data_IF_603257775655
#
_entry.id   IF_603257775655
#
_cell.length_a   1.000
_cell.length_b   1.000
_cell.length_c   1.000
_cell.angle_alpha   90.00
_cell.angle_beta   90.00
_cell.angle_gamma   90.00
#
_symmetry.space_group_name_H-M   'P 1'
#
loop_
_entity.id
_entity.type
_entity.pdbx_description
1 polymer ?
#
# COMPACT_ATOMS: atom_id res chain seq x y z
N UNK A 1 1.79 40.58 -12.71
CA UNK A 1 2.33 38.92 -13.69
C UNK A 1 3.34 39.48 -13.96
N UNK A 2 4.26 38.56 -14.00
CA UNK A 2 5.65 38.81 -14.68
C UNK A 2 5.75 38.47 -16.28
N UNK A 3 5.45 39.03 -16.78
CA UNK A 3 5.52 38.36 -18.25
C UNK A 3 6.98 37.88 -18.82
N UNK A 4 6.84 36.89 -19.10
CA UNK A 4 7.84 35.91 -20.18
C UNK A 4 8.52 36.46 -21.14
N UNK A 5 9.58 36.94 -21.27
CA UNK A 5 9.86 37.41 -22.55
C UNK A 5 10.37 36.43 -23.77
N UNK A 6 10.50 35.57 -23.45
CA UNK A 6 10.29 33.66 -24.38
C UNK A 6 8.88 34.01 -24.54
N UNK A 7 8.29 33.52 -25.81
CA UNK A 7 6.75 32.92 -26.29
C UNK A 7 7.19 31.66 -25.82
N UNK A 8 7.02 31.31 -25.00
CA UNK A 8 7.07 29.96 -24.48
C UNK A 8 5.75 29.30 -24.87
N UNK A 9 4.92 30.14 -24.57
CA UNK A 9 2.95 29.54 -24.71
C UNK A 9 2.55 29.75 -25.66
N UNK A 10 3.10 30.10 -27.10
CA UNK A 10 2.49 29.95 -27.82
C UNK A 10 2.65 28.52 -29.37
N UNK A 11 3.62 27.64 -28.93
CA UNK A 11 3.79 27.25 -29.48
C UNK A 11 2.53 25.56 -28.92
N UNK A 12 2.39 24.83 -30.28
CA UNK A 12 1.25 23.62 -30.04
C UNK A 12 1.94 22.59 -29.35
N UNK A 13 3.43 23.13 -28.89
CA UNK A 13 3.98 21.88 -28.02
C UNK A 13 3.71 22.75 -26.35
N UNK A 14 2.94 23.74 -25.79
CA UNK A 14 2.66 24.49 -24.89
C UNK A 14 1.33 23.34 -23.97
N UNK A 15 0.79 22.23 -24.54
CA UNK A 15 -0.42 21.89 -24.09
C UNK A 15 0.24 20.27 -23.63
N UNK A 16 1.59 19.76 -24.51
CA UNK A 16 1.87 18.58 -24.62
C UNK A 16 3.07 18.51 -23.07
N UNK A 17 3.10 18.84 -22.55
CA UNK A 17 4.00 19.03 -21.62
C UNK A 17 2.89 18.70 -19.93
N UNK A 18 2.03 19.76 -20.23
CA UNK A 18 1.01 19.44 -18.62
C UNK A 18 0.63 17.99 -19.27
N UNK A 19 -0.02 17.73 -20.40
CA UNK A 19 -0.61 16.37 -20.56
C UNK A 19 0.16 15.30 -20.52
N UNK A 20 1.16 15.55 -20.60
CA UNK A 20 2.13 13.96 -20.30
C UNK A 20 2.40 14.26 -18.40
N UNK A 21 3.06 15.43 -18.26
CA UNK A 21 3.22 14.93 -16.57
C UNK A 21 1.83 14.76 -16.02
N UNK A 22 0.70 15.08 -16.68
CA UNK A 22 -0.38 14.95 -16.37
C UNK A 22 -1.26 13.34 -15.85
N UNK A 23 -0.39 12.81 -17.13
CA UNK A 23 -0.46 11.35 -17.32
C UNK A 23 -0.07 10.82 -16.08
N UNK A 24 1.28 10.99 -16.21
CA UNK A 24 2.27 10.20 -15.43
C UNK A 24 2.08 10.45 -13.93
N UNK A 25 1.09 11.59 -13.26
CA UNK A 25 0.45 12.03 -12.25
C UNK A 25 -0.53 11.28 -12.02
N UNK A 26 -1.04 11.01 -12.58
CA UNK A 26 -2.77 10.00 -12.68
C UNK A 26 -2.38 9.06 -12.75
N UNK A 27 -0.99 8.37 -13.49
CA UNK A 27 -0.76 6.71 -13.24
C UNK A 27 0.03 6.40 -11.89
N UNK A 28 0.98 7.49 -11.98
CA UNK A 28 1.07 7.47 -10.36
C UNK A 28 0.54 7.46 -9.02
N UNK A 29 -0.37 8.54 -9.01
CA UNK A 29 -1.55 8.41 -8.27
C UNK A 29 -2.44 7.22 -8.21
N UNK A 30 -2.95 6.80 -9.36
CA UNK A 30 -3.52 5.19 -9.61
C UNK A 30 -2.54 4.25 -8.48
N UNK A 31 -1.39 3.98 -8.59
CA UNK A 31 -0.81 2.94 -8.13
C UNK A 31 -0.53 3.66 -6.36
N UNK A 32 -0.07 4.49 -6.42
CA UNK A 32 0.04 4.70 -4.71
C UNK A 32 -1.79 4.38 -4.23
N UNK A 33 -2.80 5.21 -4.55
CA UNK A 33 -3.94 5.05 -4.03
C UNK A 33 -4.33 3.30 -3.92
N UNK A 34 -4.24 2.84 -5.05
CA UNK A 34 -4.13 1.24 -5.65
C UNK A 34 -3.33 -0.08 -4.57
N UNK A 35 -2.25 0.64 -4.03
CA UNK A 35 -1.42 -0.03 -3.07
C UNK A 35 -2.09 0.50 -1.34
N UNK A 36 -2.53 1.74 -1.17
CA UNK A 36 -3.03 2.10 0.27
C UNK A 36 -4.72 1.54 0.03
N UNK A 37 -4.94 1.26 -1.13
CA UNK A 37 -5.85 0.28 -1.06
C UNK A 37 -5.92 -1.26 -0.69
N UNK A 38 -5.33 -1.99 -1.31
CA UNK A 38 -4.38 -3.08 -0.60
C UNK A 38 -3.83 -3.14 0.71
N UNK A 39 -3.06 -2.60 1.20
CA UNK A 39 -2.60 -2.19 2.45
C UNK A 39 -4.26 -2.29 3.74
N UNK A 40 -4.71 -1.59 3.37
CA UNK A 40 -5.97 -1.18 4.06
C UNK A 40 -7.14 -2.52 4.12
N UNK A 41 -7.07 -3.16 2.59
CA UNK A 41 -7.41 -4.52 3.09
C UNK A 41 -7.06 -5.69 3.59
N UNK A 42 -5.97 -5.46 3.24
CA UNK A 42 -4.90 -6.51 4.25
C UNK A 42 -4.97 -6.02 5.80
N UNK A 43 -5.02 -4.94 6.29
CA UNK A 43 -5.09 -4.79 7.43
C UNK A 43 -6.00 -5.02 8.16
N UNK A 44 -7.31 -5.03 7.63
CA UNK A 44 -8.36 -5.39 7.88
C UNK A 44 -8.36 -6.57 8.00
N UNK A 45 -8.17 -7.43 7.29
CA UNK A 45 -8.27 -9.08 7.17
C UNK A 45 -7.00 -9.40 8.50
N UNK A 46 -5.43 -8.90 8.52
CA UNK A 46 -4.87 -8.85 9.38
C UNK A 46 -5.92 -8.59 11.22
N UNK A 47 -6.21 -7.59 11.17
CA UNK A 47 -7.08 -7.57 12.39
C UNK A 47 -7.92 -8.56 12.95
N UNK A 48 -8.65 -9.32 12.28
CA UNK A 48 -9.56 -10.64 12.55
C UNK A 48 -8.49 -11.72 13.02
N UNK A 49 -7.63 -11.60 11.84
CA UNK A 49 -6.72 -12.90 12.07
C UNK A 49 -5.89 -13.02 13.87
N UNK A 50 -5.33 -11.61 13.87
CA UNK A 50 -4.44 -11.40 14.94
C UNK A 50 -5.21 -11.68 16.28
N UNK A 51 -6.74 -11.45 17.01
CA UNK A 51 -7.41 -11.61 17.29
C UNK A 51 -8.00 -13.20 17.53
N UNK A 52 -7.30 -13.82 17.05
CA UNK A 52 -8.18 -15.06 17.63
C UNK A 52 -6.83 -16.08 16.91
N UNK A 53 -6.42 -16.88 18.13
CA UNK A 53 -5.69 -18.66 17.96
C UNK A 53 -6.58 -19.47 18.12
N UNK A 54 -6.32 -20.59 17.55
CA UNK A 54 -6.81 -21.86 18.12
C UNK A 54 -5.48 -22.49 18.52
N UNK A 55 -5.86 -23.36 20.21
CA UNK A 55 -5.24 -24.48 20.82
C UNK A 55 -6.06 -25.50 20.10
N UNK A 56 -5.18 -26.56 19.49
CA UNK A 56 -5.35 -28.19 19.29
C UNK A 56 -4.78 -29.26 20.38
N UNK A 57 -5.94 -29.66 21.17
CA UNK A 57 -5.32 -30.71 21.48
C UNK A 57 -5.84 -32.08 20.87
N UNK A 58 -4.49 -32.32 20.83
CA UNK A 58 -4.73 -34.34 20.51
C UNK A 58 -5.42 -35.15 21.01
N UNK A 59 -6.27 -36.18 20.73
CA UNK A 59 -6.05 -37.10 21.13
C UNK A 59 -5.34 -37.83 22.25
N UNK A 60 -5.44 -38.18 23.48
CA UNK A 60 -4.84 -39.21 23.98
C UNK A 60 -4.72 -40.47 24.08
N UNK A 61 -4.18 -41.24 23.23
CA UNK A 61 -4.26 -42.76 23.31
C UNK A 61 -4.57 -43.27 24.84
N UNK A 62 -5.72 -44.20 24.65
CA UNK A 62 -5.94 -44.74 26.51
C UNK A 62 -6.33 -43.66 27.56
N UNK A 63 -6.38 -42.80 26.97
CA UNK A 63 -7.21 -41.67 28.31
C UNK A 63 -9.01 -42.16 28.32
N UNK A 64 -8.90 -42.00 29.69
CA UNK A 64 -10.27 -41.91 30.26
C UNK A 64 -11.29 -40.73 29.74
N UNK A 65 -12.51 -40.68 29.60
CA UNK A 65 -13.10 -39.86 29.46
C UNK A 65 -13.03 -38.93 30.39
N UNK A 66 -13.22 -39.32 31.44
CA UNK A 66 -13.36 -37.95 32.44
C UNK A 66 -11.36 -37.65 32.68
N UNK A 67 -10.56 -38.11 32.60
CA UNK A 67 -9.03 -37.61 32.32
C UNK A 67 -9.32 -36.20 31.45
N UNK A 68 -9.95 -37.02 29.82
CA UNK A 68 -10.04 -35.82 29.01
C UNK A 68 -10.82 -34.43 28.72
N UNK A 69 -11.85 -34.91 29.97
CA UNK A 69 -12.77 -33.69 30.37
C UNK A 69 -11.61 -32.81 31.57
N UNK A 70 -10.92 -33.34 32.34
CA UNK A 70 -10.26 -33.32 33.14
C UNK A 70 -9.35 -31.76 32.02
N UNK A 71 -8.31 -32.52 31.48
CA UNK A 71 -7.46 -31.86 30.75
C UNK A 71 -7.98 -30.52 30.26
N UNK A 72 -9.21 -30.88 29.44
CA UNK A 72 -10.24 -29.66 28.54
C UNK A 72 -10.29 -28.74 29.65
N UNK A 73 -10.70 -28.78 30.91
CA UNK A 73 -11.02 -27.91 31.90
C UNK A 73 -9.76 -27.21 32.25
N UNK A 74 -8.76 -27.81 32.32
CA UNK A 74 -7.28 -27.53 32.63
C UNK A 74 -6.75 -26.14 31.98
N UNK A 75 -7.11 -26.39 30.46
CA UNK A 75 -6.75 -25.51 29.66
C UNK A 75 -7.67 -24.15 29.26
N UNK A 76 -8.91 -24.66 29.68
CA UNK A 76 -9.45 -23.37 29.48
C UNK A 76 -9.25 -22.68 30.67
N UNK A 77 -9.10 -23.51 31.83
CA UNK A 77 -9.06 -22.69 33.12
C UNK A 77 -7.36 -21.83 33.33
N UNK A 78 -6.56 -22.46 32.39
CA UNK A 78 -5.36 -21.85 32.10
C UNK A 78 -5.49 -20.54 30.67
N UNK A 79 -6.32 -20.63 30.24
CA UNK A 79 -6.40 -19.93 28.76
C UNK A 79 -7.13 -18.68 29.43
N UNK A 80 -8.43 -18.55 30.10
CA UNK A 80 -9.31 -17.77 31.21
C UNK A 80 -8.25 -16.90 31.78
N UNK A 81 -7.34 -17.51 32.57
CA UNK A 81 -6.58 -16.62 33.25
C UNK A 81 -5.81 -15.88 33.04
N UNK A 82 -5.80 -15.43 31.53
CA UNK A 82 -4.78 -14.83 31.21
C UNK A 82 -4.58 -13.35 30.97
N UNK A 83 -4.13 -12.71 31.19
CA UNK A 83 -4.39 -11.47 30.96
C UNK A 83 -4.02 -10.94 29.34
N UNK A 84 -5.76 -10.28 28.62
CA UNK A 84 -5.32 -10.20 27.30
C UNK A 84 -6.25 -11.12 26.63
N UNK A 85 -6.92 -12.30 27.24
CA UNK A 85 -7.36 -13.31 26.80
C UNK A 85 -9.37 -12.51 26.90
N UNK A 86 -9.82 -12.59 25.29
CA UNK A 86 -11.17 -12.06 25.65
C UNK A 86 -12.37 -13.25 26.28
N UNK A 87 -11.66 -14.43 25.41
CA UNK A 87 -12.57 -15.41 25.52
C UNK A 87 -11.66 -16.60 25.45
N UNK A 88 -12.42 -17.65 25.65
CA UNK A 88 -11.85 -19.15 25.40
C UNK A 88 -12.95 -20.12 24.88
N UNK A 89 -13.31 -20.54 24.14
CA UNK A 89 -14.46 -21.50 23.98
C UNK A 89 -13.80 -23.08 23.32
N UNK A 90 -14.16 -24.05 23.84
CA UNK A 90 -14.25 -25.16 23.05
C UNK A 90 -15.16 -25.63 21.98
N UNK A 91 -14.74 -25.66 21.03
CA UNK A 91 -15.47 -25.95 20.00
C UNK A 91 -16.65 -27.28 20.06
N UNK A 92 -17.61 -26.96 19.49
CA UNK A 92 -18.35 -28.06 19.58
C UNK A 92 -18.37 -29.38 18.79
N UNK A 93 -18.56 -30.34 18.38
CA UNK A 93 -18.75 -31.76 17.36
C UNK A 93 -19.51 -30.95 16.21
N UNK A 94 -20.82 -29.84 16.64
CA UNK A 94 -21.52 -29.33 15.15
C UNK A 94 -20.45 -28.47 14.90
N UNK A 95 -19.66 -27.88 15.30
CA UNK A 95 -19.23 -26.57 14.76
C UNK A 95 -17.53 -27.11 14.10
N UNK A 96 -17.14 -28.13 14.48
CA UNK A 96 -16.00 -28.90 13.78
C UNK A 96 -16.67 -29.48 12.29
N UNK A 97 -17.93 -29.85 12.24
CA UNK A 97 -18.41 -30.30 11.39
C UNK A 97 -19.13 -29.18 10.42
N UNK A 98 -19.24 -27.98 10.90
CA UNK A 98 -19.39 -26.71 10.02
C UNK A 98 -18.16 -26.66 9.27
N UNK A 99 -16.96 -26.30 10.17
CA UNK A 99 -15.67 -25.83 9.44
C UNK A 99 -15.76 -27.22 8.11
N UNK A 100 -15.56 -28.14 8.63
CA UNK A 100 -14.86 -29.50 7.58
C UNK A 100 -15.99 -29.47 6.61
N UNK A 101 -17.30 -29.07 6.39
CA UNK A 101 -18.17 -29.42 5.36
C UNK A 101 -18.01 -28.94 3.97
N UNK A 102 -17.56 -27.67 3.71
CA UNK A 102 -17.05 -27.05 2.54
C UNK A 102 -15.92 -28.05 2.11
N UNK A 103 -15.26 -28.98 2.65
CA UNK A 103 -14.08 -29.72 2.04
C UNK A 103 -14.50 -31.03 2.12
N UNK A 104 -15.59 -31.64 2.79
CA UNK A 104 -15.61 -32.88 2.57
C UNK A 104 -17.10 -33.34 2.69
N UNK A 105 -18.26 -32.34 2.37
CA UNK A 105 -19.85 -32.77 2.33
C UNK A 105 -20.63 -32.46 3.61
N UNK A 106 -21.53 -32.36 3.61
CA UNK A 106 -22.37 -32.08 4.27
C UNK A 106 -22.28 -33.63 5.27
N UNK A 107 -22.31 -34.57 4.59
CA UNK A 107 -22.19 -35.81 5.50
C UNK A 107 -20.97 -36.19 6.70
N UNK A 108 -20.29 -34.87 6.96
CA UNK A 108 -18.46 -34.75 8.05
C UNK A 108 -19.46 -35.41 9.04
N UNK A 109 -20.58 -34.94 9.73
CA UNK A 109 -21.26 -35.16 10.98
C UNK A 109 -21.34 -36.72 11.40
N UNK A 110 -21.40 -37.53 10.49
CA UNK A 110 -21.51 -38.99 10.51
C UNK A 110 -20.23 -39.82 10.01
N UNK A 111 -19.00 -38.96 9.96
CA UNK A 111 -17.48 -39.18 10.06
C UNK A 111 -16.61 -39.69 11.02
N UNK A 112 -16.89 -40.71 11.85
CA UNK A 112 -16.13 -40.76 12.93
C UNK A 112 -14.62 -40.89 12.89
N UNK A 113 -14.38 -39.17 12.46
CA UNK A 113 -12.91 -39.06 12.45
C UNK A 113 -12.62 -38.23 13.89
N UNK A 114 -11.48 -38.88 14.22
CA UNK A 114 -10.71 -38.62 15.72
C UNK A 114 -9.81 -37.27 15.35
N UNK A 115 -10.96 -36.52 15.54
CA UNK A 115 -10.42 -35.14 15.32
C UNK A 115 -10.19 -34.77 17.06
N UNK A 116 -8.91 -34.42 16.89
CA UNK A 116 -8.85 -33.00 17.72
C UNK A 116 -9.18 -32.26 18.48
N UNK A 117 -9.74 -31.72 19.86
CA UNK A 117 -10.60 -31.00 20.46
C UNK A 117 -9.56 -29.52 20.25
N UNK A 118 -10.43 -28.63 19.58
CA UNK A 118 -10.05 -27.03 19.40
C UNK A 118 -10.92 -26.72 20.33
N UNK A 119 -10.09 -25.70 20.63
CA UNK A 119 -10.26 -24.33 21.65
C UNK A 119 -10.34 -22.80 20.78
N UNK A 120 -10.98 -22.43 20.63
CA UNK A 120 -10.97 -20.83 20.32
C UNK A 120 -10.86 -20.12 20.96
N UNK A 121 -9.68 -18.99 20.69
CA UNK A 121 -8.92 -18.11 21.92
C UNK A 121 -9.46 -16.84 21.14
N UNK A 122 -9.78 -15.82 21.57
CA UNK A 122 -10.19 -14.45 21.42
C UNK A 122 -9.12 -13.70 22.07
N UNK A 123 -8.20 -12.45 21.69
CA UNK A 123 -7.49 -12.32 22.11
C UNK A 123 -8.28 -10.37 22.28
N UNK A 124 -8.26 -9.97 23.41
CA UNK A 124 -8.95 -8.66 23.60
C UNK A 124 -8.54 -7.26 22.58
N UNK A 125 -8.69 -6.45 22.37
CA UNK A 125 -8.42 -5.54 21.27
C UNK A 125 -7.13 -4.72 21.61
N UNK A 126 -6.23 -4.63 20.94
CA UNK A 126 -5.00 -3.75 21.23
C UNK A 126 -3.96 -4.92 22.50
N UNK A 127 -4.34 -5.47 22.65
CA UNK A 127 -3.84 -6.38 23.43
C UNK A 127 -2.63 -7.58 22.75
N UNK A 128 -1.23 -7.84 22.82
CA UNK A 128 -0.58 -8.68 22.08
C UNK A 128 -0.56 -9.73 23.52
N UNK A 129 -0.23 -11.02 22.95
CA UNK A 129 0.32 -12.32 23.91
C UNK A 129 1.38 -12.80 23.15
N UNK A 130 2.23 -13.39 23.76
CA UNK A 130 3.56 -13.92 23.77
C UNK A 130 3.19 -15.37 23.39
N UNK A 131 2.56 -16.06 22.24
CA UNK A 131 2.27 -16.89 22.01
C UNK A 131 3.40 -18.44 22.38
N UNK A 132 4.59 -18.03 22.11
CA UNK A 132 5.83 -19.27 22.88
C UNK A 132 5.82 -19.02 24.07
N UNK A 133 5.75 -18.32 24.80
CA UNK A 133 5.32 -18.22 26.68
C UNK A 133 4.18 -18.95 26.58
N UNK A 134 3.16 -18.87 26.16
CA UNK A 134 1.93 -19.29 26.08
C UNK A 134 2.10 -20.99 25.80
N UNK A 135 2.55 -21.31 24.93
CA UNK A 135 3.01 -22.64 24.09
C UNK A 135 3.83 -23.49 24.96
N UNK A 136 4.56 -22.96 26.02
CA UNK A 136 5.28 -23.71 27.24
C UNK A 136 4.37 -23.89 28.41
N UNK A 137 3.61 -22.69 28.63
CA UNK A 137 2.66 -23.72 29.49
C UNK A 137 1.59 -24.32 29.30
N UNK A 138 1.09 -24.29 27.95
CA UNK A 138 0.37 -24.98 27.31
C UNK A 138 0.76 -26.56 27.67
N UNK A 139 1.64 -26.86 27.20
CA UNK A 139 2.86 -28.10 27.06
C UNK A 139 2.81 -28.48 28.53
N UNK A 140 2.98 -27.68 29.64
CA UNK A 140 3.08 -28.15 30.91
C UNK A 140 0.87 -28.66 31.53
N UNK A 141 0.49 -27.78 30.97
CA UNK A 141 -1.09 -28.22 31.17
C UNK A 141 -1.45 -29.76 30.55
N UNK A 142 -1.33 -29.66 29.28
CA UNK A 142 -1.48 -30.92 28.40
C UNK A 142 -0.07 -31.44 27.52
N UNK A 143 0.32 -31.90 28.19
CA UNK A 143 1.57 -32.65 26.91
C UNK A 143 0.69 -33.03 25.90
N UNK A 144 1.66 -32.32 24.27
CA UNK A 144 1.13 -32.63 23.00
C UNK A 144 -0.06 -31.05 22.50
N UNK A 145 -0.22 -30.68 23.80
CA UNK A 145 -1.22 -29.36 23.13
C UNK A 145 -0.51 -28.53 21.97
N UNK A 146 -0.87 -27.98 21.20
CA UNK A 146 -0.31 -27.50 19.90
C UNK A 146 -1.08 -25.76 20.04
N UNK A 147 -0.23 -24.74 19.69
CA UNK A 147 -1.24 -23.43 19.56
C UNK A 147 -0.50 -23.07 17.99
N UNK A 148 -2.65 -23.07 17.23
CA UNK A 148 -1.94 -22.88 15.31
C UNK A 148 -2.37 -21.63 15.28
N UNK A 149 -1.18 -20.32 15.83
CA UNK A 149 -1.27 -19.20 15.55
C UNK A 149 -1.44 -18.06 13.83
N UNK A 150 -1.64 -19.16 13.05
CA UNK A 150 -1.44 -18.79 11.60
C UNK A 150 -0.20 -18.33 11.45
N UNK A 151 1.04 -18.46 11.88
CA UNK A 151 2.55 -17.34 11.81
C UNK A 151 2.72 -17.51 10.59
N UNK A 152 2.07 -19.24 9.86
CA UNK A 152 2.91 -19.09 8.47
C UNK A 152 1.88 -18.19 8.14
N UNK A 153 0.85 -18.25 7.69
CA UNK A 153 0.04 -17.19 7.04
C UNK A 153 0.04 -15.61 7.39
N UNK A 154 0.61 -15.41 8.66
CA UNK A 154 0.84 -14.06 8.75
C UNK A 154 2.73 -13.71 8.03
N UNK A 155 3.56 -14.38 7.69
CA UNK A 155 4.40 -14.67 7.06
C UNK A 155 4.52 -14.05 5.53
N UNK A 156 3.80 -14.96 5.06
CA UNK A 156 3.28 -14.76 3.84
C UNK A 156 2.73 -14.09 3.44
N UNK A 157 1.61 -13.24 4.52
CA UNK A 157 0.96 -11.95 4.26
C UNK A 157 2.30 -10.96 3.92
N UNK A 158 2.93 -10.67 5.14
CA UNK A 158 3.91 -9.81 5.02
C UNK A 158 5.02 -9.84 4.15
N UNK A 159 5.46 -10.52 3.40
CA UNK A 159 6.29 -11.00 2.44
C UNK A 159 5.47 -10.36 1.30
N UNK A 160 4.42 -10.79 0.74
CA UNK A 160 3.52 -10.27 -0.35
C UNK A 160 2.94 -9.17 -0.17
N UNK A 161 3.09 -8.08 0.76
CA UNK A 161 3.03 -6.75 1.13
C UNK A 161 4.35 -5.91 0.94
N UNK A 162 5.32 -6.49 1.54
CA UNK A 162 7.01 -5.77 1.33
C UNK A 162 7.01 -5.76 -0.25
N UNK A 163 6.51 -7.19 -1.28
CA UNK A 163 6.83 -7.66 -2.32
C UNK A 163 6.31 -5.98 -3.32
N UNK A 164 4.92 -6.30 -2.82
CA UNK A 164 4.09 -4.87 -3.28
C UNK A 164 4.37 -3.77 -3.45
N UNK A 165 4.76 -3.08 -2.05
CA UNK A 165 5.83 -2.18 -1.52
C UNK A 165 6.99 -1.51 -2.34
N UNK A 166 7.63 -2.64 -2.72
CA UNK A 166 9.00 -2.72 -3.32
C UNK A 166 8.24 -2.10 -5.19
N UNK A 167 7.46 -3.31 -5.07
CA UNK A 167 7.14 -3.05 -7.32
C UNK A 167 6.38 -1.92 -7.16
N UNK A 168 5.62 -1.52 -6.41
CA UNK A 168 5.49 -0.05 -6.11
C UNK A 168 6.37 1.13 -6.25
N UNK A 169 7.32 1.37 -5.43
CA UNK A 169 8.50 1.83 -5.11
C UNK A 169 9.40 1.65 -6.54
N UNK A 170 9.37 1.07 -7.29
CA UNK A 170 10.32 0.83 -8.64
C UNK A 170 9.06 1.27 -9.68
N UNK A 171 8.13 1.48 -9.09
CA UNK A 171 6.99 1.71 -10.63
C UNK A 171 7.01 3.40 -10.72
N UNK A 172 7.15 3.94 -9.28
CA UNK A 172 6.87 5.29 -9.03
C UNK A 172 8.02 6.12 -9.38
N UNK A 173 9.46 5.30 -9.87
CA UNK A 173 10.93 5.69 -9.75
C UNK A 173 10.48 5.91 -11.41
N UNK A 174 10.13 4.85 -12.02
CA UNK A 174 10.08 4.77 -13.46
C UNK A 174 9.41 6.23 -13.85
N UNK A 175 8.13 6.31 -13.08
CA UNK A 175 7.40 6.98 -13.73
C UNK A 175 7.61 8.19 -13.54
N UNK A 176 8.53 8.90 -12.40
CA UNK A 176 9.32 9.84 -12.33
C UNK A 176 10.35 9.74 -13.19
N UNK A 177 11.25 8.96 -14.03
CA UNK A 177 12.31 9.00 -14.07
C UNK A 177 11.64 9.38 -15.95
N UNK A 178 10.50 8.85 -16.51
CA UNK A 178 10.15 9.03 -17.60
C UNK A 178 9.47 10.74 -18.00
N UNK A 179 9.46 11.14 -16.22
CA UNK A 179 8.85 12.42 -16.80
C UNK A 179 9.78 13.40 -16.64
N UNK A 180 11.14 13.04 -15.80
CA UNK A 180 12.16 13.23 -16.12
C UNK A 180 12.94 13.76 -17.54
N UNK A 181 12.53 12.64 -18.33
CA UNK A 181 12.95 12.03 -19.73
C UNK A 181 12.33 13.33 -20.75
N UNK A 182 11.21 13.34 -20.17
CA UNK A 182 10.14 13.98 -20.54
C UNK A 182 10.39 15.57 -20.82
N UNK A 183 11.21 15.68 -19.61
CA UNK A 183 10.91 17.24 -19.46
C UNK A 183 12.28 17.76 -19.96
N UNK A 184 13.46 16.89 -19.62
CA UNK A 184 14.89 17.33 -20.38
C UNK A 184 14.75 17.01 -22.21
N UNK A 185 13.98 16.31 -22.96
CA UNK A 185 13.33 16.38 -24.27
C UNK A 185 12.55 17.70 -24.72
N UNK A 186 11.46 18.19 -23.93
CA UNK A 186 10.97 19.36 -24.04
C UNK A 186 11.98 20.79 -23.72
N UNK A 187 12.81 20.54 -22.97
CA UNK A 187 13.84 21.91 -22.46
C UNK A 187 14.67 21.88 -23.68
N UNK A 188 15.18 21.11 -24.39
CA UNK A 188 16.42 21.07 -24.97
C UNK A 188 15.55 21.26 -26.32
N UNK A 189 14.18 20.78 -26.79
CA UNK A 189 13.40 21.22 -28.23
C UNK A 189 13.81 22.71 -27.90
N UNK A 190 12.99 23.60 -27.06
CA UNK A 190 12.64 24.55 -26.69
C UNK A 190 13.86 25.35 -27.01
N UNK A 191 15.22 24.82 -26.11
CA UNK A 191 16.55 25.68 -26.45
C UNK A 191 16.73 25.61 -27.61
N UNK A 192 16.76 24.49 -28.50
CA UNK A 192 16.49 25.05 -30.35
C UNK A 192 15.87 25.43 -30.69
N UNK A 193 14.18 25.92 -31.03
CA UNK A 193 13.61 26.14 -31.29
C UNK A 193 13.94 28.01 -30.94
N UNK A 194 14.46 28.13 -29.99
CA UNK A 194 14.25 29.49 -29.65
C UNK A 194 15.98 29.88 -29.47
N UNK A 195 17.04 29.17 -30.29
CA UNK A 195 18.22 29.88 -29.94
C UNK A 195 18.59 30.69 -30.59
N UNK A 196 18.67 31.74 -31.92
CA UNK A 196 18.39 33.00 -32.17
C UNK A 196 18.16 34.02 -31.71
N UNK A 197 16.73 33.56 -30.34
CA UNK A 197 16.33 34.60 -29.39
C UNK A 197 17.27 34.37 -28.26
N UNK A 198 17.85 33.69 -27.77
CA UNK A 198 19.14 33.44 -26.77
C UNK A 198 19.94 33.44 -27.43
N UNK A 199 20.95 33.70 -28.46
CA UNK A 199 21.76 34.52 -29.01
C UNK A 199 21.87 36.04 -28.73
N UNK A 200 20.88 36.24 -29.17
CA UNK A 200 20.37 37.84 -29.12
C UNK A 200 20.82 38.16 -27.52
N UNK A 201 19.64 37.54 -26.86
CA UNK A 201 19.62 37.67 -24.88
C UNK A 201 20.96 37.86 -24.65
N UNK A 202 21.82 36.58 -24.96
CA UNK A 202 23.80 36.74 -24.50
C UNK A 202 24.14 37.50 -25.06
N UNK A 203 23.97 38.74 -26.03
CA UNK A 203 24.72 39.33 -26.84
C UNK A 203 24.28 41.02 -25.98
N UNK A 204 23.21 40.44 -25.82
CA UNK A 204 22.61 41.53 -24.59
C UNK A 204 23.03 42.03 -23.39
N UNK A 205 23.64 40.93 -23.04
CA UNK A 205 24.00 40.31 -21.69
C UNK A 205 23.58 39.52 -20.33
N UNK A 206 22.28 39.11 -21.18
CA UNK A 206 21.54 37.98 -20.20
C UNK A 206 22.61 37.08 -19.72
N UNK A 207 22.82 36.74 -18.03
CA UNK A 207 23.50 35.42 -17.72
C UNK A 207 22.45 33.95 -18.05
N UNK A 208 23.34 33.22 -17.78
CA UNK A 208 22.17 31.81 -17.88
C UNK A 208 21.77 31.08 -16.74
N UNK A 209 21.33 31.76 -15.97
CA UNK A 209 20.53 31.75 -14.83
C UNK A 209 19.26 31.89 -14.74
N UNK A 210 19.50 33.33 -15.56
CA UNK A 210 18.03 34.19 -16.47
C UNK A 210 17.46 33.26 -17.38
N UNK A 211 17.98 33.01 -18.29
CA UNK A 211 17.72 31.93 -18.93
C UNK A 211 17.04 30.69 -18.49
N UNK A 212 18.15 29.94 -17.72
CA UNK A 212 17.42 28.80 -16.79
C UNK A 212 16.02 29.26 -16.13
N UNK A 213 16.21 30.44 -15.78
CA UNK A 213 14.83 30.33 -14.74
C UNK A 213 13.57 30.41 -15.57
N UNK A 214 13.74 31.22 -16.64
CA UNK A 214 12.53 31.20 -17.49
C UNK A 214 12.01 29.90 -17.51
N UNK A 215 12.61 28.88 -18.27
CA UNK A 215 12.23 27.41 -18.63
C UNK A 215 11.97 26.58 -17.27
N UNK A 216 12.48 27.12 -16.11
CA UNK A 216 12.35 26.72 -14.81
C UNK A 216 10.99 26.43 -14.31
N UNK A 217 10.73 28.56 -14.62
CA UNK A 217 9.35 28.65 -13.88
C UNK A 217 8.35 28.26 -14.79
N UNK A 218 8.43 28.11 -16.25
CA UNK A 218 7.39 27.24 -17.58
C UNK A 218 7.21 25.63 -17.13
N UNK A 219 7.96 24.99 -16.86
CA UNK A 219 8.23 24.09 -16.56
C UNK A 219 7.55 23.90 -14.98
N UNK A 220 7.77 24.24 -14.27
CA UNK A 220 7.12 24.14 -12.85
C UNK A 220 5.60 24.75 -13.05
N UNK A 221 4.90 25.75 -13.46
CA UNK A 221 3.94 26.08 -13.82
C UNK A 221 2.89 24.87 -14.51
N UNK A 222 3.25 24.49 -15.94
CA UNK A 222 2.63 23.03 -16.67
C UNK A 222 3.21 21.88 -15.91
N UNK A 223 3.79 21.62 -15.00
CA UNK A 223 3.53 20.73 -14.33
C UNK A 223 3.21 20.48 -13.17
N UNK A 224 2.87 21.99 -12.38
CA UNK A 224 1.99 22.03 -11.60
C UNK A 224 0.61 21.84 -11.92
N UNK A 225 -0.19 22.61 -13.07
CA UNK A 225 -1.07 22.13 -13.71
C UNK A 225 -1.49 20.72 -14.60
N UNK A 226 -0.97 20.25 -15.25
CA UNK A 226 -0.59 18.93 -15.32
C UNK A 226 -0.93 17.60 -14.49
N UNK A 227 0.09 17.84 -13.39
CA UNK A 227 -0.04 17.23 -11.98
C UNK A 227 -1.01 17.48 -11.46
N UNK A 228 -1.75 18.86 -11.16
CA UNK A 228 -3.14 18.58 -10.19
C UNK A 228 -4.49 18.03 -10.96
N UNK A 229 -4.59 18.21 -12.46
CA UNK A 229 -5.57 17.85 -13.44
C UNK A 229 -5.45 16.10 -12.85
N UNK A 230 -4.23 15.29 -13.34
CA UNK A 230 -3.53 13.74 -13.25
C UNK A 230 -3.83 13.40 -11.64
N UNK A 231 -3.66 14.04 -10.86
CA UNK A 231 -4.34 13.99 -9.49
C UNK A 231 -6.14 14.02 -8.81
N UNK A 232 -6.63 14.81 -9.41
CA UNK A 232 -7.70 15.22 -9.64
C UNK A 232 -8.41 13.66 -10.51
N UNK A 233 -7.96 13.24 -11.88
CA UNK A 233 -8.30 11.89 -12.28
C UNK A 233 -8.28 10.64 -11.51
N UNK A 234 -7.06 10.83 -11.05
CA UNK A 234 -6.74 9.48 -10.20
C UNK A 234 -7.70 9.35 -8.76
N UNK A 235 -8.17 10.33 -8.38
CA UNK A 235 -8.66 10.93 -7.02
C UNK A 235 -10.25 10.42 -7.86
N UNK A 236 -10.87 10.82 -8.70
CA UNK A 236 -12.11 10.67 -9.45
C UNK A 236 -12.13 8.93 -9.51
N UNK A 237 -11.23 8.60 -10.49
CA UNK A 237 -11.49 6.80 -10.67
C UNK A 237 -11.67 6.11 -9.09
N UNK A 238 -10.74 6.43 -8.34
CA UNK A 238 -10.79 5.79 -7.05
C UNK A 238 -12.13 6.07 -6.42
N UNK A 239 -12.94 6.96 -5.85
CA UNK A 239 -14.40 7.45 -5.43
C UNK A 239 -15.03 6.87 -6.66
N UNK A 240 -14.98 6.79 -7.73
CA UNK A 240 -15.85 6.00 -8.33
C UNK A 240 -15.46 4.46 -8.35
N UNK A 241 -14.65 3.90 -7.92
CA UNK A 241 -13.99 2.55 -8.09
C UNK A 241 -15.15 2.09 -6.53
N UNK A 242 -14.54 2.66 -5.45
CA UNK A 242 -15.26 2.82 -3.93
C UNK A 242 -16.62 2.80 -4.06
N UNK A 243 -17.36 3.63 -5.25
CA UNK A 243 -18.77 3.67 -5.10
C UNK A 243 -19.38 2.54 -5.75
N UNK A 244 -18.99 2.09 -7.03
CA UNK A 244 -19.47 0.85 -7.51
C UNK A 244 -18.55 -0.40 -7.16
N UNK A 245 -17.73 -0.75 -6.49
CA UNK A 245 -17.48 -2.22 -5.74
C UNK A 245 -17.80 -2.21 -3.91
N UNK A 246 -19.66 -1.80 -3.36
CA UNK A 246 -19.78 -2.48 -2.69
C UNK A 246 -19.32 -3.30 -1.91
N UNK A 247 -19.10 -4.46 -2.39
CA UNK A 247 -18.69 -6.05 -1.98
C UNK A 247 -18.14 -6.30 -1.76
N UNK A 248 -16.62 -5.12 -1.78
CA UNK A 248 -15.46 -5.43 -1.24
C UNK A 248 -15.06 -4.60 0.28
N UNK A 249 -16.15 -4.50 0.92
CA UNK A 249 -16.15 -3.50 1.69
C UNK A 249 -15.95 -2.50 2.08
N UNK A 250 -16.90 -1.29 2.15
CA UNK A 250 -16.83 -0.24 2.07
C UNK A 250 -15.91 1.18 2.84
N UNK A 251 -15.06 0.21 3.88
CA UNK A 251 -14.34 0.52 4.97
C UNK A 251 -13.12 0.27 4.81
N UNK A 252 -12.71 -1.32 3.66
CA UNK A 252 -11.67 -1.26 3.29
C UNK A 252 -11.04 -0.61 1.99
N UNK A 253 -11.59 -0.23 1.14
CA UNK A 253 -11.04 0.55 -0.18
C UNK A 253 -11.20 1.99 0.64
N UNK A 254 -11.91 2.63 1.74
CA UNK A 254 -11.77 3.89 2.10
C UNK A 254 -10.36 4.53 2.49
N UNK A 255 -9.59 5.65 1.57
CA UNK A 255 -8.78 5.98 2.01
C UNK A 255 -8.60 7.11 3.34
N UNK A 256 -7.84 6.60 4.22
CA UNK A 256 -7.85 7.62 5.41
C UNK A 256 -7.44 9.35 5.32
N UNK A 257 -7.83 9.97 5.44
CA UNK A 257 -6.86 11.28 5.61
C UNK A 257 -5.69 11.94 5.51
N UNK A 258 -5.06 10.94 6.02
CA UNK A 258 -3.60 11.37 5.45
C UNK A 258 -3.17 10.94 4.03
N UNK A 259 -3.83 9.85 3.78
CA UNK A 259 -3.52 9.00 2.49
C UNK A 259 -4.14 10.26 1.29
N UNK A 260 -5.12 10.68 1.35
CA UNK A 260 -5.81 12.22 1.09
C UNK A 260 -4.84 12.81 0.75
N UNK A 261 -4.10 13.56 1.79
CA UNK A 261 -3.22 14.36 1.76
C UNK A 261 -1.66 13.88 1.32
N UNK A 262 -1.37 13.00 1.32
CA UNK A 262 -0.25 12.38 0.17
C UNK A 262 -0.33 12.16 -1.54
N UNK A 263 -1.50 11.87 -1.83
CA UNK A 263 -1.99 12.23 -3.36
C UNK A 263 -2.42 13.23 -3.87
N UNK A 264 -2.49 14.23 -2.49
CA UNK A 264 -2.62 15.69 -3.21
C UNK A 264 -1.78 16.45 -3.11
N UNK A 265 0.09 15.85 -2.51
CA UNK A 265 1.06 16.07 -2.61
C UNK A 265 1.67 15.74 -3.61
N UNK A 266 1.31 15.16 -4.43
CA UNK A 266 2.02 14.30 -5.64
C UNK A 266 2.30 15.41 -7.07
N UNK A 267 1.28 16.48 -7.27
CA UNK A 267 1.22 17.61 -7.85
C UNK A 267 2.73 18.44 -7.90
N UNK A 268 2.96 18.74 -6.47
CA UNK A 268 3.81 19.63 -6.18
C UNK A 268 5.30 18.83 -5.98
N UNK A 269 5.33 17.59 -5.88
CA UNK A 269 6.32 16.45 -6.35
C UNK A 269 6.68 17.02 -7.83
N UNK A 270 6.13 16.50 -8.71
CA UNK A 270 6.18 16.48 -10.11
C UNK A 270 6.53 17.93 -10.69
N UNK A 271 6.31 18.94 -9.89
CA UNK A 271 6.27 20.45 -10.47
C UNK A 271 7.45 20.35 -9.77
N UNK A 272 8.21 20.04 -8.90
CA UNK A 272 9.36 20.39 -8.37
C UNK A 272 10.67 19.21 -9.13
N UNK A 273 9.98 18.25 -9.36
CA UNK A 273 11.27 17.29 -10.48
C UNK A 273 10.95 18.50 -11.72
N UNK A 274 10.33 18.64 -12.19
CA UNK A 274 10.21 18.87 -13.47
C UNK A 274 10.93 20.37 -13.25
N UNK A 275 10.61 21.13 -12.77
CA UNK A 275 11.29 22.70 -12.13
C UNK A 275 13.15 22.47 -12.51
N UNK A 276 13.60 21.17 -11.26
CA UNK A 276 15.02 20.59 -11.48
C UNK A 276 15.29 20.39 -12.65
N UNK A 277 14.66 19.65 -12.99
CA UNK A 277 15.09 18.57 -14.37
C UNK A 277 15.22 19.80 -15.44
N UNK A 278 14.77 20.78 -15.83
CA UNK A 278 14.85 21.86 -16.76
C UNK A 278 15.78 22.57 -16.59
N UNK A 279 15.52 22.82 -15.47
CA UNK A 279 16.87 24.04 -14.40
C UNK A 279 18.26 23.69 -14.77
N UNK A 280 18.45 22.50 -14.75
CA UNK A 280 19.60 21.42 -14.72
C UNK A 280 19.96 21.50 -16.19
N UNK A 281 18.90 20.75 -16.89
CA UNK A 281 19.12 20.53 -18.42
C UNK A 281 19.26 21.56 -19.32
N UNK A 282 18.93 22.63 -18.79
CA UNK A 282 19.32 24.38 -19.17
C UNK A 282 20.67 24.59 -19.77
N UNK A 283 21.33 24.95 -17.67
CA UNK A 283 22.11 25.24 -17.50
C UNK A 283 23.79 24.16 -18.17
N UNK A 284 23.09 23.17 -18.14
CA UNK A 284 24.31 22.20 -19.13
C UNK A 284 24.26 22.15 -20.33
N UNK A 285 23.17 22.67 -21.04
CA UNK A 285 23.26 22.58 -22.31
C UNK A 285 23.90 23.84 -22.88
N UNK A 286 23.78 24.88 -22.24
CA UNK A 286 24.24 26.40 -22.19
C UNK A 286 25.53 26.24 -21.93
N UNK A 287 26.19 25.86 -21.15
CA UNK A 287 27.66 25.45 -20.53
C UNK A 287 28.24 24.50 -21.83
N UNK A 288 27.92 23.84 -23.00
CA UNK A 288 28.34 22.81 -24.51
C UNK A 288 28.36 24.10 -25.34
N UNK A 289 27.58 24.83 -25.24
CA UNK A 289 27.44 25.62 -26.66
C UNK A 289 28.30 27.43 -26.40
N UNK A 290 28.63 27.27 -25.21
CA UNK A 290 29.87 28.45 -25.18
C UNK A 290 30.87 27.69 -24.64
#
# INVERSE_FOLDING_TARGET
>A
MLRSDLPLDRDSAGLFLPAIIGFMVFLAGLAFAGSMAVDNLLSHWRGAIDAAFTVQLPPVEGESADAATGRRNRVLTALSGLPGIQSATLLTEADKARLLAPWLGADVAHLDLPLPDLVAVTIAPGRTIDLSALAAQLQTASPGASIDDHGRWRDAMANITGAANLALLVLLILIGLAAALTVVFVARAGLAAHRRIIEVLHLIGAHDGYIAGQFQRHAMTRGLLGGIVGAAAAAAVFLAAERWLPGLGADALALRPLQWAALALLPLVAALLAMVTARYTVLRALRRVL
#
